data_IF_830701369134
#
_entry.id   IF_830701369134
#
_cell.length_a   1.000
_cell.length_b   1.000
_cell.length_c   1.000
_cell.angle_alpha   90.00
_cell.angle_beta   90.00
_cell.angle_gamma   90.00
#
_symmetry.space_group_name_H-M   'P 1'
#
loop_
_entity.id
_entity.type
_entity.pdbx_description
1 polymer ?
#
# COMPACT_ATOMS: atom_id res chain seq x y z
N UNK A 1 19.77 6.89 -24.10
CA UNK A 1 19.76 6.14 -23.46
C UNK A 1 19.22 6.98 -21.91
N UNK A 2 18.29 6.92 -21.79
CA UNK A 2 18.12 7.53 -20.34
C UNK A 2 18.15 6.26 -18.68
N UNK A 3 19.75 6.89 -18.49
CA UNK A 3 20.59 6.03 -17.69
C UNK A 3 19.53 5.67 -16.23
N UNK A 4 17.99 5.60 -15.87
CA UNK A 4 16.95 5.17 -14.87
C UNK A 4 17.90 5.04 -13.88
N UNK A 5 18.04 6.08 -13.14
CA UNK A 5 19.03 5.85 -11.96
C UNK A 5 18.40 4.81 -10.89
N UNK A 6 18.34 3.61 -11.08
CA UNK A 6 18.03 2.09 -10.24
C UNK A 6 17.84 2.34 -8.88
N UNK A 7 19.10 2.96 -8.01
CA UNK A 7 19.08 2.92 -6.41
C UNK A 7 17.54 3.67 -5.93
N UNK A 8 17.47 4.97 -6.79
CA UNK A 8 16.27 5.46 -6.38
C UNK A 8 14.89 5.04 -6.45
N UNK A 9 14.48 3.91 -7.52
CA UNK A 9 13.37 3.23 -7.82
C UNK A 9 13.34 1.94 -7.05
N UNK A 10 14.35 1.49 -6.20
CA UNK A 10 14.64 0.27 -5.63
C UNK A 10 14.36 0.52 -4.20
N UNK A 11 14.54 1.84 -3.32
CA UNK A 11 14.40 2.42 -2.28
C UNK A 11 12.95 3.22 -2.19
N UNK A 12 11.97 3.24 -3.15
CA UNK A 12 10.56 3.89 -3.66
C UNK A 12 9.71 2.24 -3.28
N UNK A 13 10.27 1.13 -4.31
CA UNK A 13 9.75 -0.13 -4.52
C UNK A 13 10.00 -0.49 -2.45
N UNK A 14 11.10 -0.54 -2.14
CA UNK A 14 11.14 -1.14 -0.20
C UNK A 14 10.08 -0.38 0.02
N UNK A 15 9.92 1.05 0.57
CA UNK A 15 8.89 2.36 1.12
C UNK A 15 7.28 1.40 0.82
N UNK A 16 7.37 0.93 -0.47
CA UNK A 16 5.97 0.66 -1.27
C UNK A 16 5.36 -0.88 -0.62
N UNK A 17 6.59 -1.67 -0.86
CA UNK A 17 6.65 -2.88 0.00
C UNK A 17 6.27 -2.79 1.18
N UNK A 18 7.15 -2.15 2.07
CA UNK A 18 6.65 -1.68 3.64
C UNK A 18 5.17 -1.52 3.79
N UNK A 19 4.47 -0.69 2.76
CA UNK A 19 3.33 0.15 3.51
C UNK A 19 2.47 -0.86 2.86
N UNK A 20 2.87 -1.70 1.48
CA UNK A 20 1.75 -3.03 1.16
C UNK A 20 1.74 -4.32 2.62
N UNK A 21 2.75 -4.59 3.00
CA UNK A 21 2.79 -4.97 4.27
C UNK A 21 1.93 -4.71 5.39
N UNK A 22 2.22 -3.27 5.78
CA UNK A 22 1.36 -3.15 6.59
C UNK A 22 -0.49 -3.24 6.52
N UNK A 23 -0.52 -2.28 5.47
CA UNK A 23 -1.69 -2.42 5.05
C UNK A 23 -2.43 -3.73 4.80
N UNK A 24 -1.61 -4.56 4.56
CA UNK A 24 -2.09 -6.45 4.65
C UNK A 24 -1.91 -7.00 6.18
N UNK A 25 -1.12 -5.93 6.79
CA UNK A 25 -2.08 -6.48 8.87
C UNK A 25 -3.01 -5.68 8.71
N UNK A 26 -3.33 -4.85 8.27
CA UNK A 26 -4.78 -3.94 8.22
C UNK A 26 -5.54 -4.81 8.20
N UNK A 27 -5.82 -4.94 7.02
CA UNK A 27 -6.91 -5.56 6.04
C UNK A 27 -7.27 -7.20 6.37
N UNK A 28 -6.14 -7.47 7.11
CA UNK A 28 -6.64 -8.79 7.67
C UNK A 28 -6.78 -9.00 9.36
N UNK A 29 -6.13 -8.04 10.13
CA UNK A 29 -6.88 -7.60 11.43
C UNK A 29 -8.02 -7.05 11.83
N UNK A 30 -8.58 -5.94 11.34
CA UNK A 30 -9.91 -5.36 11.28
C UNK A 30 -10.88 -6.58 11.34
N UNK A 31 -11.27 -6.96 9.76
CA UNK A 31 -12.33 -8.13 9.97
C UNK A 31 -11.90 -9.59 10.71
N UNK A 32 -10.07 -9.83 11.23
CA UNK A 32 -10.59 -10.87 12.02
C UNK A 32 -10.94 -10.67 12.92
N UNK A 33 -10.65 -9.22 14.10
CA UNK A 33 -11.06 -8.84 15.25
C UNK A 33 -12.92 -8.69 15.06
N UNK A 34 -13.53 -7.98 13.85
CA UNK A 34 -14.55 -8.02 13.76
C UNK A 34 -15.64 -9.37 14.00
N UNK A 35 -15.27 -10.41 13.00
CA UNK A 35 -15.34 -11.52 13.19
C UNK A 35 -15.45 -12.17 14.70
N UNK A 36 -14.22 -12.45 15.18
CA UNK A 36 -13.86 -13.50 16.10
C UNK A 36 -14.33 -12.59 17.75
N UNK A 37 -14.18 -11.16 17.81
CA UNK A 37 -14.25 -10.46 19.00
C UNK A 37 -15.25 -10.18 18.95
N UNK A 38 -16.14 -9.32 18.29
CA UNK A 38 -17.47 -8.88 17.65
C UNK A 38 -18.57 -9.43 17.37
N UNK A 39 -18.06 -10.85 17.09
CA UNK A 39 -19.07 -12.23 16.14
C UNK A 39 -19.71 -11.77 15.26
N UNK A 40 -19.03 -10.84 14.35
CA UNK A 40 -19.50 -10.32 13.50
C UNK A 40 -19.66 -11.83 11.91
N UNK A 41 -21.05 -11.63 11.46
CA UNK A 41 -21.29 -12.69 10.06
C UNK A 41 -20.34 -12.29 9.36
N UNK A 42 -19.56 -13.87 8.57
CA UNK A 42 -18.52 -13.36 7.85
C UNK A 42 -19.57 -13.22 6.08
N UNK A 43 -19.87 -12.36 4.97
CA UNK A 43 -20.28 -12.34 4.27
C UNK A 43 -20.08 -13.65 3.52
N UNK A 44 -19.45 -14.25 3.06
CA UNK A 44 -18.84 -15.89 2.48
C UNK A 44 -19.05 -16.93 3.25
N UNK A 45 -19.56 -16.48 4.26
CA UNK A 45 -20.46 -17.96 5.13
C UNK A 45 -19.28 -17.90 6.40
N UNK A 46 -20.50 -18.87 7.81
CA UNK A 46 -19.43 -19.11 8.84
C UNK A 46 -18.19 -20.23 8.78
N UNK A 47 -18.20 -21.24 7.51
CA UNK A 47 -16.93 -22.02 7.70
C UNK A 47 -15.51 -21.11 7.27
N UNK A 48 -14.84 -22.48 8.20
CA UNK A 48 -13.71 -21.64 8.56
C UNK A 48 -13.15 -21.61 6.96
N UNK A 49 -12.69 -22.44 6.21
CA UNK A 49 -12.26 -22.05 4.47
C UNK A 49 -12.92 -20.34 4.41
N UNK A 50 -14.38 -20.33 4.46
CA UNK A 50 -14.79 -19.23 3.96
C UNK A 50 -14.30 -17.95 4.81
N UNK A 51 -14.21 -18.02 5.97
CA UNK A 51 -13.78 -17.07 6.80
C UNK A 51 -12.18 -16.74 6.54
N UNK A 52 -11.29 -17.66 6.49
CA UNK A 52 -9.60 -18.04 5.73
C UNK A 52 -9.96 -16.95 4.77
N UNK A 53 -10.44 -17.02 3.77
CA UNK A 53 -10.82 -16.92 2.45
C UNK A 53 -11.06 -15.23 2.47
N UNK A 54 -12.22 -14.69 3.24
CA UNK A 54 -12.37 -13.83 3.06
C UNK A 54 -10.87 -12.73 3.82
N UNK A 55 -10.46 -13.06 4.75
CA UNK A 55 -9.66 -12.56 5.67
C UNK A 55 -8.13 -12.42 4.43
N UNK A 56 -7.66 -13.15 4.29
CA UNK A 56 -6.74 -13.11 3.28
C UNK A 56 -7.39 -12.14 1.97
N UNK A 57 -8.47 -12.16 1.51
CA UNK A 57 -9.02 -11.34 0.11
C UNK A 57 -8.18 -9.74 0.70
N UNK A 58 -9.11 -9.80 1.77
CA UNK A 58 -9.18 -8.58 2.15
C UNK A 58 -7.73 -7.62 2.98
N UNK A 59 -7.50 -8.68 3.49
CA UNK A 59 -5.69 -8.69 3.54
C UNK A 59 -4.94 -8.13 2.43
N UNK A 60 -4.92 -8.96 1.20
CA UNK A 60 -4.26 -9.04 -0.16
C UNK A 60 -4.82 -7.85 -0.75
N UNK A 61 -5.91 -7.59 -0.81
CA UNK A 61 -6.64 -6.01 -1.29
C UNK A 61 -6.50 -4.72 -0.69
N UNK A 62 -6.34 -4.62 0.39
CA UNK A 62 -5.41 -4.05 1.73
C UNK A 62 -4.15 -3.78 1.30
N UNK A 63 -3.45 -4.46 0.89
CA UNK A 63 -2.06 -4.19 0.47
C UNK A 63 -2.01 -3.60 -0.92
N UNK A 64 -2.62 -4.09 -1.95
CA UNK A 64 -2.66 -3.55 -2.96
C UNK A 64 -2.52 -1.74 -2.73
N UNK A 65 -3.99 -1.85 -2.43
CA UNK A 65 -4.50 -0.47 -2.64
C UNK A 65 -3.44 0.91 -1.52
N UNK A 66 -3.01 0.50 -0.15
CA UNK A 66 -2.00 1.08 0.13
C UNK A 66 -0.93 0.99 -0.19
N UNK A 67 -0.10 0.17 -0.84
CA UNK A 67 1.31 -0.04 -1.83
C UNK A 67 0.90 0.77 -2.94
N UNK A 68 -0.17 0.78 -3.32
CA UNK A 68 -0.22 1.85 -4.81
C UNK A 68 -0.24 3.22 -4.67
N UNK A 69 -1.05 3.40 -2.93
CA UNK A 69 -1.34 4.92 -2.98
C UNK A 69 -0.13 5.38 -2.40
N UNK A 70 0.71 4.63 -1.71
CA UNK A 70 1.94 4.94 -1.57
C UNK A 70 2.99 5.61 -2.59
N UNK A 71 2.95 4.36 -3.47
CA UNK A 71 3.85 4.86 -4.60
C UNK A 71 3.33 5.70 -5.39
N UNK A 72 2.09 5.72 -5.51
CA UNK A 72 1.78 7.30 -6.41
C UNK A 72 2.06 8.53 -5.40
N UNK A 73 1.88 8.54 -4.19
CA UNK A 73 2.17 9.47 -3.13
C UNK A 73 3.91 10.13 -3.54
N UNK A 74 4.48 9.63 -2.85
CA UNK A 74 5.99 9.46 -3.57
C UNK A 74 6.32 9.94 -4.62
N UNK A 75 6.01 9.12 -5.68
CA UNK A 75 6.16 9.54 -7.13
C UNK A 75 5.43 11.23 -7.11
N UNK A 76 4.28 11.61 -6.50
CA UNK A 76 4.05 12.85 -7.23
C UNK A 76 4.99 13.85 -6.26
N UNK A 77 5.55 13.12 -4.54
CA UNK A 77 6.18 14.33 -4.25
C UNK A 77 7.59 14.64 -4.98
N UNK A 78 7.83 13.34 -5.68
CA UNK A 78 9.46 13.36 -6.16
C UNK A 78 9.04 14.31 -7.40
N UNK A 79 8.24 14.71 -8.64
CA UNK A 79 7.66 15.41 -9.23
C UNK A 79 7.20 16.87 -9.11
N UNK A 80 6.61 17.26 -7.50
CA UNK A 80 6.59 18.34 -6.98
C UNK A 80 7.87 19.28 -6.19
N UNK A 81 9.08 18.03 -5.90
CA UNK A 81 10.21 18.89 -5.60
C UNK A 81 11.30 19.15 -6.67
N UNK A 82 11.37 18.23 -7.72
CA UNK A 82 11.73 18.38 -9.24
C UNK A 82 11.17 19.90 -9.75
N UNK A 83 9.99 20.30 -10.09
CA UNK A 83 9.14 21.59 -10.65
C UNK A 83 9.71 22.87 -9.44
N UNK A 84 9.66 22.51 -7.84
CA UNK A 84 10.10 23.51 -7.10
C UNK A 84 11.75 23.79 -7.34
N UNK A 85 12.71 22.96 -7.64
CA UNK A 85 13.92 22.95 -7.86
C UNK A 85 14.14 23.83 -9.18
N UNK A 86 13.80 23.39 -10.53
CA UNK A 86 13.55 23.82 -11.38
C UNK A 86 13.61 25.41 -11.56
N UNK A 87 12.25 25.72 -10.73
CA UNK A 87 12.31 27.17 -10.80
C UNK A 87 12.97 27.88 -10.26
N UNK A 88 14.20 27.48 -9.68
CA UNK A 88 15.17 27.85 -8.72
C UNK A 88 16.29 28.11 -9.59
N UNK A 89 16.32 27.42 -10.18
CA UNK A 89 17.72 27.55 -11.09
C UNK A 89 17.22 28.62 -12.35
N UNK A 90 15.99 28.63 -12.22
CA UNK A 90 15.98 29.61 -13.75
C UNK A 90 15.68 31.11 -13.14
N UNK A 91 15.95 30.88 -12.09
CA UNK A 91 15.94 32.23 -11.00
C UNK A 91 17.74 32.99 -10.65
N UNK A 92 18.59 32.14 -11.01
CA UNK A 92 19.88 32.78 -10.77
C UNK A 92 20.20 32.58 -12.35
#
# INVERSE_FOLDING_TARGET
MFEVQLPALKRFQNVAGLAAGIGFFLGLLIPAVAIFIFHWHCPFGNSILQISGFLAITGLGSAIVIGNLTALIIIGVAKYRRMLSDSSEKRR
#
